data_IF_691186484974
#
_entry.id   IF_691186484974
#
_cell.length_a   1.000
_cell.length_b   1.000
_cell.length_c   1.000
_cell.angle_alpha   90.00
_cell.angle_beta   90.00
_cell.angle_gamma   90.00
#
_symmetry.space_group_name_H-M   'P 1'
#
loop_
_entity.id
_entity.type
_entity.pdbx_description
1 polymer ?
#
# COMPACT_ATOMS: atom_id res chain seq x y z
N UNK A 1 13.39 5.37 4.29
CA UNK A 1 12.11 4.62 3.34
C UNK A 1 12.01 4.29 1.92
N UNK A 2 12.48 5.20 1.45
CA UNK A 2 12.87 4.77 -0.16
C UNK A 2 13.92 4.18 -0.36
N UNK A 3 14.94 5.35 0.25
CA UNK A 3 16.72 4.84 0.62
C UNK A 3 16.88 3.65 1.18
N UNK A 4 16.16 3.55 2.31
CA UNK A 4 15.99 2.09 2.83
C UNK A 4 15.51 0.47 2.10
N UNK A 5 14.47 0.88 1.30
CA UNK A 5 14.04 -0.14 0.18
C UNK A 5 13.54 0.39 -1.24
N UNK A 6 15.06 0.12 -1.72
CA UNK A 6 14.57 0.78 -2.57
C UNK A 6 14.46 0.23 -4.37
N UNK A 7 13.95 -1.46 -3.57
CA UNK A 7 13.06 -1.99 -4.55
C UNK A 7 11.42 -2.02 -3.61
N UNK A 8 10.78 -3.11 -4.87
CA UNK A 8 9.20 -2.47 -4.01
C UNK A 8 8.81 -3.92 -3.66
N UNK A 9 8.76 -3.76 -2.27
CA UNK A 9 8.54 -4.80 -1.60
C UNK A 9 7.35 -6.06 -1.87
N UNK A 10 7.08 -5.61 -2.42
CA UNK A 10 5.58 -6.77 -3.51
C UNK A 10 7.15 -8.01 -3.74
N UNK A 11 6.45 -9.59 -3.54
CA UNK A 11 7.14 -10.26 -3.89
C UNK A 11 7.27 -10.67 -5.60
N UNK A 12 8.86 -11.28 -5.70
CA UNK A 12 8.82 -10.90 -7.35
C UNK A 12 8.65 -9.94 -7.98
N UNK A 13 8.80 -8.81 -7.61
CA UNK A 13 9.17 -7.51 -8.35
C UNK A 13 10.26 -6.69 -7.95
N UNK A 14 10.95 -6.57 -9.11
CA UNK A 14 12.64 -6.07 -8.90
C UNK A 14 12.56 -4.49 -9.60
N UNK A 15 11.55 -3.68 -9.80
CA UNK A 15 11.03 -2.35 -9.79
C UNK A 15 11.55 -1.65 -8.93
N UNK A 16 12.16 -0.25 -8.93
CA UNK A 16 12.63 0.28 -7.88
C UNK A 16 11.24 0.70 -7.09
N UNK A 17 11.18 1.33 -6.10
CA UNK A 17 10.52 1.70 -5.23
C UNK A 17 10.56 3.42 -5.26
N UNK A 18 9.35 3.99 -5.55
CA UNK A 18 9.50 5.06 -6.04
C UNK A 18 7.98 5.94 -5.17
N UNK A 19 7.39 5.29 -4.53
CA UNK A 19 6.23 5.50 -3.30
C UNK A 19 6.50 4.64 -2.36
N UNK A 20 5.62 5.44 -1.01
CA UNK A 20 5.47 4.40 0.32
C UNK A 20 4.29 4.06 0.57
N UNK A 21 3.72 3.72 1.02
CA UNK A 21 2.60 2.85 0.69
C UNK A 21 2.32 2.56 2.26
N UNK A 22 0.97 2.37 2.72
CA UNK A 22 0.45 1.73 4.38
C UNK A 22 0.10 0.39 3.72
N UNK A 23 0.84 -0.48 4.43
CA UNK A 23 0.29 -1.54 4.27
C UNK A 23 -0.71 -2.01 4.68
N UNK A 24 -1.38 -1.71 5.96
CA UNK A 24 -2.84 -1.37 5.96
C UNK A 24 -2.99 -0.17 6.14
N UNK A 25 -4.54 0.34 5.01
CA UNK A 25 -4.51 1.52 4.77
C UNK A 25 -5.27 2.10 6.10
N UNK A 26 -5.46 3.51 6.18
CA UNK A 26 -5.86 4.12 7.33
C UNK A 26 -7.32 3.83 7.27
N UNK A 27 -8.07 3.97 6.17
CA UNK A 27 -9.41 3.62 6.15
C UNK A 27 -9.90 2.46 6.99
N UNK A 28 -8.89 1.30 6.98
CA UNK A 28 -8.88 0.27 7.80
C UNK A 28 -8.50 0.06 9.08
N UNK A 29 -8.08 1.19 9.46
CA UNK A 29 -7.70 1.43 10.92
C UNK A 29 -5.55 1.14 11.16
N UNK A 30 -5.10 1.79 10.28
CA UNK A 30 -3.99 1.36 9.75
C UNK A 30 -3.39 2.30 10.40
N UNK A 31 -2.07 2.58 11.22
CA UNK A 31 -1.36 3.80 11.73
C UNK A 31 -0.77 4.55 11.06
N UNK A 32 -0.76 5.74 10.95
CA UNK A 32 -0.33 6.55 10.25
C UNK A 32 1.45 6.73 9.83
N UNK A 33 1.87 6.52 11.02
CA UNK A 33 3.30 6.90 11.52
C UNK A 33 4.23 5.63 11.43
N UNK A 34 3.24 4.61 12.02
CA UNK A 34 3.99 3.42 12.59
C UNK A 34 5.03 2.63 11.28
N UNK A 35 6.14 2.41 11.36
CA UNK A 35 7.14 2.49 10.08
C UNK A 35 6.78 1.09 9.70
N UNK A 36 6.29 0.12 10.86
CA UNK A 36 6.04 -1.23 9.97
C UNK A 36 5.12 -1.43 9.18
N UNK A 37 4.17 -0.48 9.15
CA UNK A 37 2.53 -0.12 8.50
C UNK A 37 3.12 0.15 7.56
N UNK A 38 4.79 0.50 7.29
CA UNK A 38 4.91 1.28 5.67
C UNK A 38 5.96 0.75 5.21
N UNK A 39 5.62 0.62 3.68
CA UNK A 39 7.05 0.18 2.66
C UNK A 39 6.91 0.59 1.36
N UNK A 40 8.24 0.70 0.81
CA UNK A 40 8.51 0.82 -0.75
C UNK A 40 7.49 0.19 -1.34
N UNK A 41 6.89 1.00 -2.84
CA UNK A 41 6.20 -0.05 -3.58
C UNK A 41 6.59 0.93 -4.56
N UNK A 42 6.39 -0.07 -5.76
CA UNK A 42 6.34 0.69 -7.47
C UNK A 42 4.86 1.47 -7.44
N UNK A 43 5.04 2.63 -8.45
CA UNK A 43 3.53 2.62 -8.92
C UNK A 43 2.66 1.75 -9.79
N UNK A 44 2.85 0.81 -10.34
CA UNK A 44 1.88 0.17 -10.96
C UNK A 44 1.02 -0.87 -9.69
N UNK A 45 2.15 -1.44 -8.62
CA UNK A 45 1.25 -2.31 -7.57
C UNK A 45 0.77 -1.13 -6.64
N UNK A 46 1.13 0.21 -6.66
CA UNK A 46 0.36 1.01 -5.90
C UNK A 46 -0.98 1.35 -5.95
N UNK A 47 -1.35 1.32 -7.67
CA UNK A 47 -2.05 1.75 -8.31
C UNK A 47 -2.87 0.60 -8.36
N UNK A 48 -2.31 -0.73 -8.39
CA UNK A 48 -3.28 -1.78 -8.01
C UNK A 48 -3.93 -2.30 -6.72
N UNK A 49 -3.31 -2.00 -5.78
CA UNK A 49 -3.94 -1.73 -4.22
C UNK A 49 -4.66 -0.62 -3.96
N UNK A 50 -4.70 0.40 -4.55
CA UNK A 50 -5.49 1.16 -4.25
C UNK A 50 -6.62 0.86 -4.82
N UNK A 51 -6.85 0.34 -6.04
CA UNK A 51 -8.09 -0.48 -7.17
C UNK A 51 -8.83 -1.12 -6.17
N UNK A 52 -7.86 -2.32 -5.27
CA UNK A 52 -8.32 -2.80 -4.84
C UNK A 52 -9.14 -2.41 -3.46
N UNK A 53 -8.46 -1.59 -2.75
CA UNK A 53 -8.87 -0.91 -1.70
C UNK A 53 -10.18 0.01 -1.51
N UNK A 54 -10.38 0.56 -2.96
CA UNK A 54 -11.28 1.17 -3.50
C UNK A 54 -12.57 0.33 -3.71
N UNK A 55 -12.16 -0.73 -4.23
CA UNK A 55 -13.31 -2.06 -4.18
C UNK A 55 -14.00 -2.37 -2.94
N UNK A 56 -12.90 -2.38 -1.96
CA UNK A 56 -13.18 -3.21 -0.27
C UNK A 56 -13.90 -2.25 0.32
N UNK A 57 -13.50 -0.45 0.27
CA UNK A 57 -14.55 0.51 0.89
C UNK A 57 -15.96 0.51 0.47
N UNK A 58 -16.21 0.29 -1.22
CA UNK A 58 -16.99 0.29 -1.44
C UNK A 58 -18.18 -0.98 -1.01
N UNK A 59 -17.91 -2.02 -0.86
CA UNK A 59 -18.46 -3.42 -0.14
C UNK A 59 -18.49 -3.28 1.20
N UNK A 60 -18.20 -2.63 1.81
CA UNK A 60 -17.89 -2.10 3.78
C UNK A 60 -19.56 -0.98 3.23
N UNK A 61 -19.85 -0.41 2.63
CA UNK A 61 -20.63 0.87 2.38
C UNK A 61 -21.86 0.70 2.04
N UNK A 62 -21.89 -0.86 1.28
CA UNK A 62 -22.94 -1.42 0.91
C UNK A 62 -23.69 -2.87 1.95
N UNK A 63 -22.89 -3.26 2.83
CA UNK A 63 -23.53 -3.93 3.72
C UNK A 63 -23.96 -3.32 5.12
N UNK A 64 -24.15 -2.31 5.34
CA UNK A 64 -24.51 -1.06 6.48
C UNK A 64 -26.11 -0.62 6.11
#
# INVERSE_FOLDING_TARGET
MLDEQPFCAVLGCQRASVEVDHIVPLAAGGDRYDRTNLRGICVPHHREKTAQEAAEGRKRRAGG
#
